data_IF_966298664092
#
_entry.id   IF_966298664092
#
_cell.length_a   1.000
_cell.length_b   1.000
_cell.length_c   1.000
_cell.angle_alpha   90.00
_cell.angle_beta   90.00
_cell.angle_gamma   90.00
#
_symmetry.space_group_name_H-M   'P 1'
#
loop_
_entity.id
_entity.type
_entity.pdbx_description
1 polymer ?
#
# COMPACT_ATOMS: atom_id res chain seq x y z
N UNK A 1 -18.29 19.58 -2.15
CA UNK A 1 -17.96 18.67 -1.28
C UNK A 1 -17.72 17.53 -1.83
N UNK A 2 -18.54 16.68 -2.43
CA UNK A 2 -18.44 15.70 -3.09
C UNK A 2 -17.00 15.26 -4.02
N UNK A 3 -16.78 16.59 -5.23
CA UNK A 3 -16.01 16.69 -5.98
C UNK A 3 -14.12 16.55 -5.32
N UNK A 4 -14.20 16.69 -4.08
CA UNK A 4 -12.79 16.90 -3.48
C UNK A 4 -12.46 15.69 -3.07
N UNK A 5 -13.96 14.75 -2.64
CA UNK A 5 -13.17 13.58 -2.18
C UNK A 5 -12.93 12.26 -3.02
N UNK A 6 -13.54 12.60 -4.39
CA UNK A 6 -12.95 11.51 -5.91
C UNK A 6 -11.81 11.92 -5.96
N UNK A 7 -11.26 12.77 -5.82
CA UNK A 7 -10.20 13.60 -6.34
C UNK A 7 -8.83 13.13 -5.30
N UNK A 8 -9.06 13.90 -4.09
CA UNK A 8 -8.09 12.92 -3.22
C UNK A 8 -8.02 11.44 -3.21
N UNK A 9 -9.26 10.88 -3.47
CA UNK A 9 -9.41 9.35 -3.25
C UNK A 9 -7.95 8.62 -4.63
N UNK A 10 -8.43 9.31 -5.73
CA UNK A 10 -8.12 9.07 -6.98
C UNK A 10 -6.35 9.08 -6.55
N UNK A 11 -5.74 10.22 -6.26
CA UNK A 11 -4.35 10.99 -5.82
C UNK A 11 -4.09 10.05 -4.59
N UNK A 12 -5.10 9.58 -3.76
CA UNK A 12 -4.63 8.84 -2.52
C UNK A 12 -4.10 7.33 -3.35
N UNK A 13 -5.29 6.31 -4.14
CA UNK A 13 -4.48 5.69 -4.98
C UNK A 13 -3.38 5.72 -5.52
N UNK A 14 -3.36 6.67 -6.73
CA UNK A 14 -1.94 6.87 -7.31
C UNK A 14 -0.87 7.42 -6.95
N UNK A 15 -1.00 8.21 -5.68
CA UNK A 15 -0.16 7.96 -4.60
C UNK A 15 0.42 6.51 -3.88
N UNK A 16 -0.38 5.78 -3.94
CA UNK A 16 -0.34 4.59 -2.76
C UNK A 16 0.58 3.73 -3.96
N UNK A 17 0.01 3.33 -5.32
CA UNK A 17 0.31 2.58 -6.17
C UNK A 17 2.26 3.41 -6.34
N UNK A 18 2.45 4.28 -6.16
CA UNK A 18 3.55 4.85 -6.65
C UNK A 18 4.45 4.57 -5.46
N UNK A 19 4.46 5.02 -3.92
CA UNK A 19 4.51 4.03 -3.15
C UNK A 19 5.16 2.76 -2.72
N UNK A 20 3.77 1.93 -2.80
CA UNK A 20 4.03 0.80 -3.07
C UNK A 20 5.35 0.02 -4.31
N UNK A 21 5.08 0.74 -5.43
CA UNK A 21 5.90 0.22 -6.73
C UNK A 21 7.65 1.34 -6.32
N UNK A 22 7.58 2.31 -5.04
CA UNK A 22 9.12 2.67 -5.12
C UNK A 22 9.59 2.12 -3.56
N UNK A 23 9.41 1.26 -2.81
CA UNK A 23 9.10 0.55 -2.15
C UNK A 23 9.82 -1.28 -2.28
N UNK A 24 8.70 -1.57 -3.62
CA UNK A 24 8.90 -3.04 -3.88
C UNK A 24 10.12 -3.17 -5.23
N UNK A 25 10.49 -1.66 -5.83
CA UNK A 25 11.39 -1.90 -6.78
C UNK A 25 13.21 -1.99 -6.11
N UNK A 26 13.46 -1.52 -4.99
CA UNK A 26 14.68 -2.40 -4.42
C UNK A 26 14.12 -3.41 -3.77
N UNK A 27 13.20 -3.33 -2.80
CA UNK A 27 12.93 -4.48 -1.63
C UNK A 27 12.57 -5.89 -2.15
N UNK A 28 11.75 -5.95 -3.96
CA UNK A 28 12.27 -7.61 -4.12
C UNK A 28 12.83 -8.15 -4.77
N UNK A 29 13.90 -7.68 -5.33
CA UNK A 29 15.41 -8.31 -5.75
C UNK A 29 16.00 -8.60 -4.54
N UNK A 30 16.09 -7.67 -3.74
CA UNK A 30 16.88 -8.06 -1.74
C UNK A 30 16.44 -9.23 -2.04
N UNK A 31 15.13 -9.17 -1.72
CA UNK A 31 14.47 -10.24 -1.15
C UNK A 31 14.54 -12.16 -1.56
N UNK A 32 14.89 -11.36 -3.42
CA UNK A 32 15.02 -12.65 -4.16
C UNK A 32 16.45 -13.42 -4.15
N UNK A 33 17.15 -11.89 -4.19
CA UNK A 33 18.80 -12.06 -3.90
C UNK A 33 19.26 -13.53 -3.67
N UNK A 34 20.05 -14.53 -4.04
CA UNK A 34 20.01 -15.76 -3.51
C UNK A 34 19.59 -16.96 -3.50
N UNK A 35 18.34 -16.90 -4.32
CA UNK A 35 17.28 -17.93 -3.92
C UNK A 35 17.82 -18.83 -5.38
N UNK A 36 17.68 -20.25 -5.33
CA UNK A 36 17.77 -21.09 -6.82
C UNK A 36 16.82 -20.53 -7.42
N UNK A 37 15.00 -20.72 -7.41
CA UNK A 37 14.13 -20.27 -8.08
C UNK A 37 14.03 -18.84 -8.23
N UNK A 38 14.22 -17.73 -8.53
CA UNK A 38 13.66 -16.60 -8.81
C UNK A 38 12.53 -16.35 -9.35
N UNK A 39 12.04 -16.79 -10.51
CA UNK A 39 11.05 -16.88 -10.90
C UNK A 39 9.94 -17.24 -10.26
N UNK A 40 9.93 -18.20 -9.52
CA UNK A 40 8.96 -19.02 -8.75
C UNK A 40 8.37 -17.80 -7.63
N UNK A 41 9.61 -17.66 -6.86
CA UNK A 41 9.21 -16.13 -5.87
C UNK A 41 8.74 -15.03 -6.76
N UNK A 42 9.28 -14.47 -8.00
CA UNK A 42 8.41 -13.23 -8.41
C UNK A 42 7.02 -13.96 -8.33
N UNK A 43 6.85 -15.36 -9.04
CA UNK A 43 5.44 -15.55 -9.23
C UNK A 43 4.22 -15.51 -7.99
N UNK A 44 4.68 -15.56 -6.74
CA UNK A 44 4.39 -15.95 -5.82
C UNK A 44 3.78 -14.72 -5.29
N UNK A 45 5.32 -13.72 -5.24
CA UNK A 45 5.46 -12.22 -4.71
C UNK A 45 3.43 -11.80 -5.35
N UNK A 46 3.78 -12.10 -6.60
CA UNK A 46 2.92 -11.35 -7.75
C UNK A 46 1.38 -11.91 -7.18
N UNK A 47 1.05 -13.40 -6.96
CA UNK A 47 0.05 -14.18 -6.45
C UNK A 47 -0.61 -12.92 -5.19
N UNK A 48 1.04 -13.03 -4.50
CA UNK A 48 0.46 -12.32 -2.79
C UNK A 48 -0.21 -10.57 -3.29
N UNK A 49 0.44 -10.07 -4.32
CA UNK A 49 0.27 -8.54 -4.72
C UNK A 49 -1.18 -9.08 -4.99
N UNK A 50 -2.12 -9.85 -6.11
CA UNK A 50 -3.02 -9.53 -6.65
C UNK A 50 -3.84 -10.00 -5.71
N UNK A 51 -3.79 -10.70 -4.62
CA UNK A 51 -4.81 -11.42 -3.75
C UNK A 51 -5.05 -9.80 -2.35
N UNK A 52 -3.80 -9.79 -2.52
CA UNK A 52 -4.28 -8.51 -0.78
C UNK A 52 -4.62 -6.94 -1.96
N UNK A 53 -4.87 -6.94 -3.00
CA UNK A 53 -5.13 -6.10 -4.26
C UNK A 53 -6.69 -5.66 -3.82
N UNK A 54 -7.74 -6.99 -3.57
CA UNK A 54 -8.89 -6.12 -2.92
C UNK A 54 -8.52 -6.06 -1.67
N UNK A 55 -8.26 -6.58 -0.72
CA UNK A 55 -8.30 -6.20 0.48
C UNK A 55 -7.77 -4.46 1.21
N UNK A 56 -6.69 -4.36 0.08
CA UNK A 56 -5.95 -2.83 0.30
C UNK A 56 -6.54 -1.92 -0.58
N UNK A 57 -7.46 -2.34 -1.33
CA UNK A 57 -8.29 -1.11 -1.67
C UNK A 57 -9.60 -0.46 -0.80
N UNK A 58 -10.23 -1.73 -0.29
CA UNK A 58 -11.49 -1.65 0.74
C UNK A 58 -11.03 -1.14 1.84
N UNK A 59 -9.19 -1.57 2.64
CA UNK A 59 -9.10 -1.00 3.76
C UNK A 59 -8.79 0.57 3.49
N UNK A 60 -7.73 0.93 2.48
CA UNK A 60 -7.38 2.39 2.09
C UNK A 60 -8.70 2.99 1.88
N UNK A 61 -9.69 2.51 1.36
CA UNK A 61 -11.03 3.52 1.11
C UNK A 61 -11.82 3.71 2.82
N UNK A 62 -11.50 2.66 3.44
CA UNK A 62 -12.16 2.41 4.93
C UNK A 62 -11.71 2.92 6.09
N UNK A 63 -10.04 2.42 6.30
CA UNK A 63 -9.61 2.91 7.30
C UNK A 63 -8.62 4.00 6.92
N UNK A 64 -7.67 3.94 5.42
CA UNK A 64 -7.23 4.94 5.52
C UNK A 64 -7.80 6.34 4.60
N UNK A 65 -9.19 6.53 4.93
CA UNK A 65 -9.81 7.46 4.22
C UNK A 65 -10.38 8.07 5.35
N UNK A 66 -11.12 7.43 6.51
CA UNK A 66 -11.44 7.65 7.70
C UNK A 66 -10.32 8.73 9.11
N UNK A 67 -9.01 7.45 8.81
CA UNK A 67 -8.79 8.12 10.18
C UNK A 67 -7.55 9.47 9.36
N UNK A 68 -6.98 9.21 7.89
CA UNK A 68 -6.41 10.04 6.78
C UNK A 68 -7.50 11.70 7.09
N UNK A 69 -8.38 11.11 7.19
CA UNK A 69 -9.82 13.09 7.10
C UNK A 69 -9.13 13.64 8.14
N UNK A 70 -9.40 12.43 9.37
CA UNK A 70 -9.19 13.09 10.89
C UNK A 70 -8.13 13.32 11.34
N UNK A 71 -6.37 12.67 10.71
CA UNK A 71 -5.09 13.01 10.98
C UNK A 71 -5.40 14.58 10.39
N UNK A 72 -5.77 14.22 9.16
CA UNK A 72 -5.18 15.83 7.99
C UNK A 72 -5.80 17.33 9.06
N UNK A 73 -7.75 16.75 9.11
CA UNK A 73 -7.62 18.08 10.15
C UNK A 73 -7.07 18.43 11.31
N UNK A 74 -6.88 17.55 12.15
CA UNK A 74 -5.84 17.96 13.42
C UNK A 74 -4.76 18.60 13.08
N UNK A 75 -3.35 17.96 12.25
CA UNK A 75 -3.02 18.78 11.51
C UNK A 75 -2.59 19.63 11.43
N UNK A 76 -3.99 19.92 10.13
CA UNK A 76 -3.49 21.76 9.57
C UNK A 76 -4.32 22.57 10.66
N UNK A 77 -4.93 22.36 11.59
CA UNK A 77 -6.20 22.95 12.74
C UNK A 77 -5.17 24.04 13.29
N UNK A 78 -4.05 23.79 13.76
CA UNK A 78 -3.31 25.14 14.32
C UNK A 78 -2.77 25.90 13.17
N UNK A 79 -3.23 25.78 12.02
CA UNK A 79 -2.62 26.67 11.06
C UNK A 79 -3.76 27.54 10.25
N UNK A 80 -5.46 27.23 10.97
CA UNK A 80 -6.29 27.94 10.24
C UNK A 80 -6.82 27.13 9.19
N UNK A 81 -5.92 26.05 9.07
CA UNK A 81 -6.71 25.37 7.65
C UNK A 81 -7.16 23.81 7.51
N UNK A 82 -7.84 24.13 8.56
CA UNK A 82 -8.52 22.52 9.03
C UNK A 82 -9.47 21.83 7.38
N UNK A 83 -10.17 22.92 7.46
CA UNK A 83 -11.12 22.78 6.00
C UNK A 83 -9.79 22.22 5.28
N UNK A 84 -9.37 22.65 4.35
CA UNK A 84 -8.32 22.24 3.24
C UNK A 84 -7.42 20.81 3.97
N UNK A 85 -7.13 20.97 4.98
CA UNK A 85 -6.37 19.24 5.63
C UNK A 85 -6.71 18.42 5.50
N UNK A 86 -8.04 18.11 5.53
CA UNK A 86 -9.35 17.24 5.30
C UNK A 86 -8.88 16.18 4.41
N UNK A 87 -8.95 16.74 3.12
CA UNK A 87 -8.80 16.03 1.57
C UNK A 87 -7.36 15.64 1.70
N UNK A 88 -6.48 16.23 1.67
CA UNK A 88 -4.98 16.03 1.94
C UNK A 88 -4.54 14.84 2.77
N UNK A 89 -5.24 15.26 4.21
CA UNK A 89 -5.28 13.79 5.03
C UNK A 89 -5.37 12.41 4.50
N UNK A 90 -7.04 12.64 4.04
CA UNK A 90 -7.68 11.46 3.40
C UNK A 90 -6.45 11.04 2.49
N UNK A 91 -6.02 11.74 1.25
CA UNK A 91 -5.09 11.25 -0.22
C UNK A 91 -3.98 10.46 0.93
N UNK A 92 -3.23 11.22 1.83
CA UNK A 92 -2.04 10.60 2.23
C UNK A 92 -2.76 9.49 3.03
N UNK A 93 -3.71 9.14 3.84
CA UNK A 93 -3.89 8.10 4.48
C UNK A 93 -4.58 6.93 3.97
N UNK A 94 -5.05 6.96 2.83
CA UNK A 94 -5.29 6.39 1.49
C UNK A 94 -4.10 4.97 1.03
N UNK A 95 -3.37 6.33 0.45
CA UNK A 95 -2.30 5.92 -0.10
C UNK A 95 -1.06 4.93 0.74
N UNK A 96 -0.98 5.28 2.05
CA UNK A 96 -0.32 4.66 3.20
C UNK A 96 -0.79 3.20 3.34
N UNK A 97 -2.43 3.41 3.43
CA UNK A 97 -3.05 1.92 4.31
C UNK A 97 -2.83 1.26 2.80
N UNK A 98 -3.37 2.06 1.70
CA UNK A 98 -2.90 0.70 0.21
C UNK A 98 -1.78 0.27 0.09
N UNK A 99 -0.44 1.39 0.21
CA UNK A 99 0.65 1.06 -0.26
C UNK A 99 1.22 -0.28 0.86
N UNK A 100 0.82 0.16 2.39
CA UNK A 100 1.64 -1.35 3.44
C UNK A 100 0.39 -2.74 3.18
N UNK A 101 -0.92 -2.57 2.70
CA UNK A 101 -1.43 -3.83 2.56
C UNK A 101 -0.83 -4.48 1.25
N UNK A 102 -0.64 -3.54 0.28
CA UNK A 102 0.02 -4.51 -1.28
C UNK A 102 1.52 -4.75 -0.37
N UNK A 103 2.17 -3.65 -0.13
CA UNK A 103 3.46 -4.29 0.36
C UNK A 103 3.27 -5.63 1.07
N UNK A 104 2.83 -5.78 2.12
CA UNK A 104 2.52 -6.89 2.94
C UNK A 104 2.53 -7.87 2.36
N UNK A 105 1.07 -8.53 1.74
CA UNK A 105 0.59 -9.32 0.48
C UNK A 105 2.17 -9.44 -0.45
N UNK A 106 2.88 -8.25 -0.59
CA UNK A 106 4.25 -8.68 -1.72
C UNK A 106 4.94 -9.86 -0.88
N UNK A 107 5.12 -9.37 0.09
CA UNK A 107 6.13 -9.77 1.10
C UNK A 107 6.00 -11.11 1.60
N UNK A 108 4.30 -11.41 2.11
CA UNK A 108 3.76 -12.65 2.52
C UNK A 108 4.30 -13.67 1.57
N UNK A 109 3.85 -13.61 -0.16
CA UNK A 109 4.15 -14.12 -1.03
C UNK A 109 5.57 -14.72 -1.18
N UNK A 110 6.34 -13.76 -1.04
CA UNK A 110 7.97 -14.30 -1.21
C UNK A 110 8.89 -14.69 -0.11
N UNK A 111 7.81 -15.14 1.08
CA UNK A 111 8.05 -15.62 2.95
C UNK A 111 7.92 -16.84 2.08
N UNK A 112 6.11 -17.48 1.79
CA UNK A 112 5.76 -18.17 1.54
C UNK A 112 6.53 -18.94 0.47
N UNK A 113 7.12 -18.90 -0.40
CA UNK A 113 7.80 -19.14 -1.95
C UNK A 113 9.27 -19.34 -0.92
N UNK A 114 9.53 -18.80 -0.03
CA UNK A 114 10.87 -19.37 0.68
C UNK A 114 10.80 -20.56 1.66
N UNK A 115 9.73 -20.46 1.91
CA UNK A 115 9.53 -21.77 2.34
C UNK A 115 9.20 -23.04 2.10
N UNK A 116 8.65 -23.13 0.76
CA UNK A 116 8.26 -24.22 -0.03
C UNK A 116 9.32 -24.81 -0.44
N UNK A 117 10.35 -23.72 -0.91
CA UNK A 117 11.42 -24.07 -1.40
C UNK A 117 12.37 -24.61 -0.13
N UNK A 118 12.68 -24.00 0.91
CA UNK A 118 13.22 -24.80 2.36
C UNK A 118 12.92 -26.43 2.25
N UNK A 119 11.23 -26.75 2.22
CA UNK A 119 10.72 -27.91 2.63
C UNK A 119 11.07 -28.47 1.27
N UNK A 120 11.37 -28.32 0.30
CA UNK A 120 11.86 -28.96 -0.74
C UNK A 120 13.37 -29.71 -1.03
N UNK A 121 14.34 -29.38 -0.73
CA UNK A 121 15.35 -29.82 0.03
C UNK A 121 15.43 -30.95 0.96
#
# INVERSE_FOLDING_TARGET
MAGSIWIASALGLLGGVALAYAVAKPGVPRMIAGAKDGLLLARLALAGTLIALLPALFLSLVAGATLGGAWGRQIFAPYGLAASGAPIGLALGIALVFAGVVLSGTAAGILLGKTVLHYRR
#
